data_IF_477188851302
#
_entry.id   IF_477188851302
#
_cell.length_a   1.000
_cell.length_b   1.000
_cell.length_c   1.000
_cell.angle_alpha   90.00
_cell.angle_beta   90.00
_cell.angle_gamma   90.00
#
_symmetry.space_group_name_H-M   'P 1'
#
loop_
_entity.id
_entity.type
_entity.pdbx_description
1 polymer ?
#
# COMPACT_ATOMS: atom_id res chain seq x y z
N UNK A 1 -5.78 -2.92 5.81
CA UNK A 1 -6.49 -4.46 6.62
C UNK A 1 -5.24 -5.13 7.71
N UNK A 2 -6.07 -5.20 8.67
CA UNK A 2 -5.52 -6.00 9.61
C UNK A 2 -6.03 -6.68 10.55
N UNK A 3 -5.23 -8.25 10.02
CA UNK A 3 -5.59 -9.40 10.60
C UNK A 3 -6.66 -9.99 10.73
N UNK A 4 -7.79 -10.50 11.08
CA UNK A 4 -8.63 -10.63 10.91
C UNK A 4 -10.00 -9.79 10.10
N UNK A 5 -9.83 -8.69 9.99
CA UNK A 5 -10.16 -7.78 8.49
C UNK A 5 -9.81 -8.74 6.93
N UNK A 6 -8.64 -9.45 7.17
CA UNK A 6 -8.73 -10.19 5.71
C UNK A 6 -9.50 -10.84 5.47
N UNK A 7 -9.92 -11.60 4.07
CA UNK A 7 -10.77 -12.16 3.55
C UNK A 7 -9.90 -13.28 3.59
N UNK A 8 -8.63 -13.55 3.44
CA UNK A 8 -7.94 -15.28 3.31
C UNK A 8 -7.37 -15.08 5.05
N UNK A 9 -8.12 -16.47 5.26
CA UNK A 9 -7.59 -17.06 7.09
C UNK A 9 -5.93 -16.85 6.88
N UNK A 10 -5.46 -17.48 6.56
CA UNK A 10 -3.92 -17.43 6.30
C UNK A 10 -3.16 -16.47 6.58
N UNK A 11 -4.01 -14.99 6.13
CA UNK A 11 -3.01 -13.92 6.45
C UNK A 11 -4.09 -13.30 8.18
N UNK A 12 -4.88 -13.91 8.95
CA UNK A 12 -5.67 -13.28 10.10
C UNK A 12 -4.48 -12.93 11.06
N UNK A 13 -3.13 -12.90 10.40
CA UNK A 13 -2.28 -12.71 11.78
C UNK A 13 -1.35 -11.75 10.85
N UNK A 14 -1.13 -10.73 9.43
CA UNK A 14 -0.45 -10.08 8.76
C UNK A 14 -1.46 -8.83 8.67
N UNK A 15 -1.01 -7.84 8.44
CA UNK A 15 -1.62 -6.34 8.34
C UNK A 15 -1.09 -6.27 6.54
N UNK A 16 -2.29 -5.61 6.13
CA UNK A 16 -1.60 -4.71 4.57
C UNK A 16 -2.23 -3.55 4.47
N UNK A 17 -1.32 -2.82 3.89
CA UNK A 17 -0.72 -1.17 4.36
C UNK A 17 -0.99 -1.55 2.44
N UNK A 18 -2.08 -0.30 1.96
CA UNK A 18 -1.87 -0.15 0.39
C UNK A 18 -2.36 1.23 0.20
N UNK A 19 -1.17 1.49 -0.93
CA UNK A 19 -1.96 2.92 -1.46
C UNK A 19 -1.93 2.63 -3.45
N UNK A 20 -3.06 3.37 -4.22
CA UNK A 20 -3.20 3.35 -5.04
C UNK A 20 -1.60 4.26 -5.92
N UNK A 21 -1.09 4.31 -7.17
CA UNK A 21 -0.16 4.81 -7.96
C UNK A 21 -1.10 5.09 -9.09
N UNK A 22 -0.47 6.50 -9.87
CA UNK A 22 -1.46 6.54 -11.38
C UNK A 22 -0.74 8.00 -11.68
N UNK A 23 -0.97 8.55 -12.78
CA UNK A 23 -0.47 9.79 -13.04
C UNK A 23 -2.01 10.51 -12.52
N UNK A 24 -2.35 12.16 -13.22
CA UNK A 24 -2.84 12.54 -13.28
C UNK A 24 -4.52 12.53 -13.31
N UNK A 25 -5.51 12.00 -12.52
CA UNK A 25 -6.34 11.81 -12.88
C UNK A 25 -6.71 10.28 -12.63
N UNK A 26 -6.05 9.41 -13.07
CA UNK A 26 -6.27 7.72 -12.97
C UNK A 26 -5.24 6.57 -13.07
N UNK A 27 -5.85 6.45 -11.52
CA UNK A 27 -5.04 4.93 -10.90
C UNK A 27 -5.00 3.98 -12.14
N UNK A 28 -3.25 4.03 -12.18
CA UNK A 28 -3.41 2.60 -12.72
C UNK A 28 -2.58 1.07 -12.11
N UNK A 29 -2.51 1.48 -10.88
CA UNK A 29 -2.39 0.18 -10.01
C UNK A 29 -2.55 0.58 -8.88
N UNK A 30 -2.18 -0.73 -7.73
CA UNK A 30 -2.02 -0.58 -6.05
C UNK A 30 -0.75 -0.99 -5.71
N UNK A 31 0.11 -0.56 -4.81
CA UNK A 31 1.31 -0.46 -4.02
C UNK A 31 1.11 -1.08 -2.82
N UNK A 32 1.63 -2.22 -1.87
CA UNK A 32 1.48 -2.62 -0.89
C UNK A 32 2.20 -3.33 -0.19
N UNK A 33 2.48 -3.23 1.56
CA UNK A 33 3.50 -3.39 2.06
C UNK A 33 2.69 -4.73 3.23
N UNK A 34 3.05 -6.05 3.36
CA UNK A 34 2.58 -6.98 4.18
C UNK A 34 3.72 -7.43 4.85
N UNK A 35 2.90 -7.10 6.14
CA UNK A 35 4.19 -7.51 7.91
C UNK A 35 2.85 -8.09 8.70
N UNK A 36 3.61 -8.35 9.81
CA UNK A 36 2.79 -8.72 11.21
C UNK A 36 1.66 -7.56 11.70
N UNK A 37 0.84 -7.99 12.51
CA UNK A 37 -0.34 -7.41 13.28
C UNK A 37 0.12 -6.25 14.08
N UNK A 38 1.55 -6.09 14.67
CA UNK A 38 1.87 -5.42 15.09
C UNK A 38 2.90 -4.44 14.51
N UNK A 39 2.98 -3.85 13.70
CA UNK A 39 4.06 -2.88 13.04
C UNK A 39 4.08 -1.62 13.31
N UNK A 40 5.04 -0.72 12.94
CA UNK A 40 5.21 0.54 12.73
C UNK A 40 4.43 0.77 11.50
N UNK A 41 2.61 1.13 12.20
CA UNK A 41 1.61 1.72 10.50
C UNK A 41 2.05 2.97 10.56
N UNK A 42 2.52 4.03 11.17
CA UNK A 42 2.88 5.30 10.34
C UNK A 42 3.90 4.95 9.59
N UNK A 43 5.33 4.57 10.04
CA UNK A 43 6.23 4.49 8.89
C UNK A 43 5.62 3.83 7.58
N UNK A 44 5.15 2.39 7.87
CA UNK A 44 4.75 1.59 6.70
C UNK A 44 3.77 2.52 5.45
N UNK A 45 2.76 3.43 5.83
CA UNK A 45 1.71 4.16 5.54
C UNK A 45 2.64 5.45 4.59
N UNK A 46 3.81 5.50 5.55
CA UNK A 46 4.41 7.03 4.72
C UNK A 46 5.20 6.46 3.97
N UNK A 47 5.71 5.39 3.86
CA UNK A 47 6.57 4.89 2.85
C UNK A 47 5.48 4.17 1.39
N UNK A 48 4.61 3.34 1.59
CA UNK A 48 3.88 3.22 0.48
C UNK A 48 3.75 4.40 -0.03
N UNK A 49 3.25 5.69 0.70
CA UNK A 49 2.54 6.96 -0.10
C UNK A 49 3.73 7.57 -0.41
N UNK A 50 4.97 7.86 -0.21
CA UNK A 50 6.19 8.49 -0.76
C UNK A 50 6.39 7.31 -1.95
N UNK A 51 6.61 5.76 -2.15
CA UNK A 51 6.78 5.22 -3.64
C UNK A 51 5.50 5.55 -4.59
N UNK A 52 4.14 5.43 -4.19
CA UNK A 52 3.02 5.63 -4.50
C UNK A 52 3.01 6.76 -5.99
N UNK A 53 3.52 8.08 -5.04
CA UNK A 53 3.61 9.37 -5.26
C UNK A 53 4.95 9.63 -6.41
N UNK A 54 6.41 8.58 -6.25
CA UNK A 54 7.31 8.80 -7.11
C UNK A 54 6.99 7.65 -8.53
N UNK A 55 6.18 7.38 -8.07
CA UNK A 55 5.54 5.87 -9.57
C UNK A 55 4.42 7.22 -10.57
N UNK A 56 3.82 7.60 -9.89
CA UNK A 56 2.89 8.20 -10.46
C UNK A 56 3.31 9.28 -11.33
N UNK A 57 4.34 10.45 -10.38
CA UNK A 57 5.61 11.57 -11.37
C UNK A 57 6.10 10.60 -12.48
N UNK A 58 6.65 9.26 -12.17
CA UNK A 58 7.07 8.74 -13.33
C UNK A 58 6.35 8.44 -14.65
N UNK A 59 5.02 8.09 -14.35
CA UNK A 59 3.95 7.92 -14.96
C UNK A 59 3.73 9.55 -16.05
N UNK A 60 3.47 10.55 -15.20
CA UNK A 60 3.34 11.76 -15.93
C UNK A 60 4.25 11.93 -16.58
N UNK A 61 5.65 11.48 -16.83
CA UNK A 61 6.45 12.38 -17.30
C UNK A 61 6.34 11.21 -19.05
N UNK A 62 6.15 10.73 -19.18
CA UNK A 62 5.83 9.97 -20.30
C UNK A 62 4.75 10.35 -21.45
#
# INVERSE_FOLDING_TARGET
RIGAENDVQQLSTASIVTSSYGGEGQAVGNLAVVGPTRMDYAANMASVRAVARYLGRMMDAQ
#
